data_IF_100465552832
#
_entry.id   IF_100465552832
#
_cell.length_a   1.000
_cell.length_b   1.000
_cell.length_c   1.000
_cell.angle_alpha   90.00
_cell.angle_beta   90.00
_cell.angle_gamma   90.00
#
_symmetry.space_group_name_H-M   'P 1'
#
loop_
_entity.id
_entity.type
_entity.pdbx_description
1 polymer ?
#
# COMPACT_ATOMS: atom_id res chain seq x y z
N UNK A 1 -4.67 -4.24 9.71
CA UNK A 1 -3.62 -5.09 8.57
C UNK A 1 -2.73 -5.61 8.44
N UNK A 2 -2.38 -6.33 9.83
CA UNK A 2 -1.56 -7.06 9.99
C UNK A 2 -1.26 -8.57 9.59
N UNK A 3 -2.53 -8.79 10.11
CA UNK A 3 -3.51 -10.17 10.19
C UNK A 3 -3.11 -10.89 8.49
N UNK A 4 -2.84 -12.22 8.89
CA UNK A 4 -2.99 -12.92 7.46
C UNK A 4 -4.45 -12.80 7.06
N UNK A 5 -4.03 -12.86 5.47
CA UNK A 5 -5.96 -12.54 4.62
C UNK A 5 -6.47 -11.45 5.03
N UNK A 6 -5.92 -10.21 5.50
CA UNK A 6 -6.68 -9.17 5.82
C UNK A 6 -6.61 -8.41 4.61
N UNK A 7 -6.46 -8.65 3.92
CA UNK A 7 -6.25 -7.43 2.32
C UNK A 7 -7.49 -8.41 1.60
N UNK A 8 -7.52 -9.91 1.81
CA UNK A 8 -8.62 -10.60 0.75
C UNK A 8 -9.88 -10.20 1.77
N UNK A 9 -9.98 -10.27 2.67
CA UNK A 9 -11.26 -10.28 3.81
C UNK A 9 -11.89 -8.69 3.41
N UNK A 10 -11.05 -7.92 3.10
CA UNK A 10 -11.34 -6.06 2.83
C UNK A 10 -11.80 -6.21 1.13
N UNK A 11 -11.13 -6.19 0.32
CA UNK A 11 -11.28 -6.77 -0.30
C UNK A 11 -13.08 -7.31 -1.10
N UNK A 12 -13.34 -8.30 -0.22
CA UNK A 12 -14.16 -9.34 -0.21
C UNK A 12 -15.54 -8.66 0.37
N UNK A 13 -15.12 -7.65 1.33
CA UNK A 13 -16.15 -7.35 2.03
C UNK A 13 -16.58 -5.44 1.25
N UNK A 14 -15.28 -5.11 1.14
CA UNK A 14 -16.01 -3.88 0.03
C UNK A 14 -16.85 -4.45 -1.28
N UNK A 15 -16.28 -5.42 -2.14
CA UNK A 15 -17.00 -6.05 -3.32
C UNK A 15 -18.74 -6.18 -2.88
N UNK A 16 -18.44 -7.35 -1.96
CA UNK A 16 -20.16 -7.34 -1.42
C UNK A 16 -20.78 -6.13 -1.05
N UNK A 17 -20.51 -4.65 -0.59
CA UNK A 17 -20.84 -4.03 0.13
C UNK A 17 -21.21 -2.77 -1.12
N UNK A 18 -20.21 -2.76 -1.73
CA UNK A 18 -20.28 -1.93 -3.03
C UNK A 18 -20.44 -1.89 -4.24
N UNK A 19 -20.46 -3.30 -4.61
CA UNK A 19 -20.90 -4.35 -5.67
C UNK A 19 -19.59 -4.04 -6.64
N UNK A 20 -18.79 -2.47 -6.46
CA UNK A 20 -17.38 -2.33 -7.25
C UNK A 20 -16.88 -1.82 -6.98
N UNK A 21 -15.28 -1.15 -7.10
CA UNK A 21 -15.01 -0.30 -6.52
C UNK A 21 -13.73 0.47 -8.06
N UNK A 22 -14.19 1.92 -7.49
CA UNK A 22 -13.57 2.41 -8.64
C UNK A 22 -12.21 3.20 -7.74
N UNK A 23 -12.20 3.42 -6.77
CA UNK A 23 -10.92 4.48 -6.68
C UNK A 23 -10.34 3.34 -5.11
N UNK A 24 -9.04 3.23 -5.07
CA UNK A 24 -8.61 2.41 -4.02
C UNK A 24 -7.82 3.30 -3.59
N UNK A 25 -7.23 3.65 -2.38
CA UNK A 25 -6.95 4.59 -1.43
C UNK A 25 -5.98 3.55 -0.56
N UNK A 26 -4.77 3.80 -0.63
CA UNK A 26 -3.72 2.60 -0.27
C UNK A 26 -2.97 3.80 0.95
N UNK A 27 -3.66 3.84 2.37
CA UNK A 27 -3.09 4.95 3.38
C UNK A 27 -2.89 4.54 4.27
N UNK A 28 -3.10 2.92 4.61
CA UNK A 28 -2.47 2.13 5.72
C UNK A 28 -1.14 2.05 5.71
N UNK A 29 -0.73 2.71 6.49
CA UNK A 29 1.12 2.99 6.46
C UNK A 29 1.56 3.56 7.83
N UNK A 30 2.62 3.22 8.26
CA UNK A 30 3.00 3.39 9.44
C UNK A 30 5.19 3.82 9.33
N UNK A 31 5.52 4.82 10.30
CA UNK A 31 7.08 4.95 9.98
C UNK A 31 7.26 4.85 11.57
N UNK A 32 8.62 4.09 11.71
CA UNK A 32 8.91 4.04 13.05
C UNK A 32 10.76 3.95 12.97
N UNK A 33 11.18 4.46 14.03
CA UNK A 33 12.72 4.38 13.90
C UNK A 33 13.15 2.93 14.40
N UNK A 34 14.24 2.70 13.26
CA UNK A 34 15.02 1.60 13.89
C UNK A 34 16.11 1.63 15.17
N UNK A 35 16.61 0.73 15.65
CA UNK A 35 18.02 1.03 16.01
C UNK A 35 19.15 0.05 15.28
N UNK A 36 20.20 0.29 14.84
CA UNK A 36 20.98 -0.27 13.95
C UNK A 36 21.06 -1.88 13.78
N UNK A 37 20.72 -2.45 15.11
CA UNK A 37 20.73 -3.69 15.95
C UNK A 37 19.34 -4.29 15.46
N UNK A 38 18.52 -3.54 14.00
CA UNK A 38 17.10 -3.76 14.00
C UNK A 38 17.11 -5.38 13.30
N UNK A 39 16.08 -6.20 14.48
CA UNK A 39 15.59 -7.56 13.93
C UNK A 39 15.08 -7.56 12.72
N UNK A 40 15.02 -9.09 12.34
CA UNK A 40 14.15 -9.21 10.42
C UNK A 40 12.49 -9.28 10.94
N UNK A 41 12.31 -9.27 11.76
CA UNK A 41 10.89 -8.83 12.82
C UNK A 41 10.45 -7.54 12.45
N UNK A 42 11.51 -7.15 12.68
CA UNK A 42 10.72 -5.35 12.63
C UNK A 42 11.09 -4.98 11.33
N UNK A 43 11.66 -5.15 9.98
CA UNK A 43 12.05 -4.90 9.03
C UNK A 43 10.80 -5.59 8.03
N UNK A 44 10.36 -7.06 8.29
CA UNK A 44 9.19 -7.90 7.98
C UNK A 44 7.74 -7.27 7.88
N UNK A 45 7.67 -6.79 10.07
CA UNK A 45 6.62 -6.13 9.76
C UNK A 45 6.19 -4.70 9.15
N UNK A 46 7.66 -4.13 9.18
CA UNK A 46 7.69 -2.54 8.38
C UNK A 46 7.06 -2.69 6.86
N UNK A 47 7.79 -3.60 5.72
CA UNK A 47 7.65 -4.27 5.08
C UNK A 47 6.03 -4.81 4.82
N UNK A 48 5.05 -5.33 5.54
CA UNK A 48 4.39 -5.89 5.59
C UNK A 48 3.04 -4.71 5.54
N UNK A 49 3.24 -3.95 6.58
CA UNK A 49 2.13 -2.78 6.73
C UNK A 49 2.25 -2.00 5.38
N UNK A 50 4.01 -1.30 4.94
CA UNK A 50 3.60 -0.20 4.22
C UNK A 50 4.00 -0.58 2.75
N UNK A 51 3.66 -2.14 2.36
CA UNK A 51 3.88 -2.58 1.30
C UNK A 51 3.39 -3.50 0.95
N UNK A 52 3.24 -4.99 1.40
CA UNK A 52 3.17 -6.56 1.15
C UNK A 52 1.64 -6.36 0.93
N UNK A 53 0.99 -5.96 2.32
CA UNK A 53 -0.28 -6.14 2.26
C UNK A 53 -1.04 -4.82 1.46
N UNK A 54 -0.73 -3.80 0.78
CA UNK A 54 -1.44 -2.54 -0.08
C UNK A 54 -0.95 -3.15 -1.49
N UNK A 55 -0.10 -3.97 -1.76
CA UNK A 55 -0.20 -5.24 -2.92
C UNK A 55 -0.94 -5.82 -2.99
N UNK A 56 -0.70 -6.72 -1.70
CA UNK A 56 -2.33 -7.57 -1.97
C UNK A 56 -3.22 -7.13 -2.19
N UNK A 57 -4.05 -6.24 -1.65
CA UNK A 57 -5.23 -5.05 -1.79
C UNK A 57 -5.25 -5.43 -3.30
N UNK A 58 -4.43 -4.48 -4.19
CA UNK A 58 -4.40 -3.49 -4.93
C UNK A 58 -4.48 -4.97 -5.97
N UNK A 59 -3.97 -6.09 -5.78
CA UNK A 59 -3.81 -7.55 -6.82
C UNK A 59 -5.42 -8.09 -6.51
N UNK A 60 -6.01 -7.66 -5.38
CA UNK A 60 -7.72 -8.54 -5.65
C UNK A 60 -8.38 -7.56 -5.79
N UNK A 61 -8.11 -6.06 -6.24
CA UNK A 61 -9.37 -5.32 -6.98
C UNK A 61 -8.95 -5.04 -8.38
N UNK A 62 -7.65 -5.41 -8.89
CA UNK A 62 -7.12 -4.85 -9.92
C UNK A 62 -8.22 -5.79 -10.97
N UNK A 63 -8.63 -7.12 -10.93
CA UNK A 63 -8.72 -7.60 -12.27
C UNK A 63 -10.66 -6.98 -12.64
N UNK A 64 -11.25 -7.23 -11.48
CA UNK A 64 -12.72 -6.05 -11.72
C UNK A 64 -12.41 -4.77 -12.62
N UNK A 65 -11.03 -3.79 -12.02
CA UNK A 65 -10.94 -2.21 -12.61
C UNK A 65 -10.15 -2.61 -14.34
N UNK A 66 -9.90 -3.67 -14.68
CA UNK A 66 -8.29 -3.79 -15.74
C UNK A 66 -10.10 -4.02 -16.55
N UNK A 67 -11.50 -5.36 -16.30
CA UNK A 67 -12.52 -5.44 -16.78
C UNK A 67 -13.19 -4.72 -17.46
N UNK A 68 -12.99 -3.46 -16.14
CA UNK A 68 -14.07 -2.33 -16.68
C UNK A 68 -13.23 -0.92 -17.59
N UNK A 69 -12.27 -1.18 -17.54
CA UNK A 69 -11.21 -0.66 -17.98
C UNK A 69 -11.28 1.10 -17.37
N UNK A 70 -11.57 0.73 -16.25
CA UNK A 70 -11.46 1.40 -15.13
C UNK A 70 -11.08 1.56 -13.50
N UNK A 71 -10.61 2.15 -13.05
CA UNK A 71 -9.94 2.34 -11.79
C UNK A 71 -8.86 3.35 -11.16
N UNK A 72 -9.06 3.57 -10.11
CA UNK A 72 -7.47 4.57 -9.66
C UNK A 72 -7.06 4.11 -8.59
N UNK A 73 -5.81 3.71 -8.45
CA UNK A 73 -5.37 3.36 -7.11
C UNK A 73 -4.26 4.57 -6.71
N UNK A 74 -4.45 5.09 -5.87
CA UNK A 74 -3.92 6.01 -4.85
C UNK A 74 -3.09 5.92 -3.86
N UNK A 75 -1.55 5.59 -3.62
CA UNK A 75 -0.58 5.07 -2.81
C UNK A 75 -0.61 6.86 -2.02
N UNK A 76 -1.03 6.67 -0.71
CA UNK A 76 -0.56 7.76 0.20
C UNK A 76 0.59 7.48 0.99
N UNK A 77 1.58 8.34 0.79
CA UNK A 77 3.33 8.29 1.58
C UNK A 77 3.66 9.46 2.30
N UNK A 78 3.49 9.07 3.74
CA UNK A 78 3.64 10.50 4.34
C UNK A 78 5.48 10.69 4.26
N UNK A 79 6.00 12.15 4.75
CA UNK A 79 7.05 12.57 5.03
C UNK A 79 7.72 11.95 6.15
N UNK A 80 8.99 11.65 6.20
CA UNK A 80 9.75 11.01 6.68
C UNK A 80 10.04 11.55 8.40
N UNK A 81 9.16 10.63 9.11
CA UNK A 81 9.70 11.21 10.43
C UNK A 81 9.08 9.70 11.04
N UNK A 82 9.93 9.23 12.07
CA UNK A 82 11.31 9.77 12.51
C UNK A 82 12.67 9.55 11.48
N UNK A 83 13.39 10.85 11.53
CA UNK A 83 14.78 10.85 10.59
C UNK A 83 15.61 9.38 11.86
N UNK A 84 16.01 8.94 10.45
CA UNK A 84 16.85 7.48 10.87
C UNK A 84 16.62 6.46 10.02
N UNK A 85 16.95 5.06 11.00
CA UNK A 85 16.72 3.67 9.51
C UNK A 85 15.29 3.18 10.10
N UNK A 86 14.85 3.09 8.73
CA UNK A 86 13.09 2.81 8.94
C UNK A 86 12.95 1.48 7.93
N UNK A 87 12.27 0.94 8.06
CA UNK A 87 11.80 -0.10 6.99
C UNK A 87 10.98 0.55 6.14
N UNK A 88 9.91 1.53 6.86
CA UNK A 88 9.05 2.17 5.94
C UNK A 88 9.64 2.66 4.66
N UNK A 89 10.70 3.25 4.76
CA UNK A 89 11.55 4.10 3.79
C UNK A 89 11.68 3.33 2.86
N UNK A 90 12.42 2.15 2.79
CA UNK A 90 12.89 0.84 1.97
C UNK A 90 11.23 0.21 1.44
N UNK A 91 10.28 0.30 1.85
CA UNK A 91 8.62 -0.27 1.44
C UNK A 91 8.38 0.72 0.41
N UNK A 92 8.29 1.82 0.73
CA UNK A 92 7.53 3.62 -0.10
C UNK A 92 8.58 3.14 -1.14
N UNK A 93 10.03 3.18 -1.25
CA UNK A 93 10.97 3.03 -2.03
C UNK A 93 10.47 2.06 -3.18
N UNK A 94 9.73 0.76 -2.86
CA UNK A 94 9.44 0.04 -3.93
C UNK A 94 8.03 0.36 -4.92
N UNK A 95 8.14 0.72 -5.86
CA UNK A 95 7.31 1.18 -7.04
C UNK A 95 6.62 -0.19 -7.25
N UNK A 96 5.72 -0.47 -7.28
CA UNK A 96 4.82 -1.09 -8.47
C UNK A 96 4.03 -0.53 -8.91
N UNK A 97 4.51 -0.66 -10.54
CA UNK A 97 3.64 -0.41 -11.65
C UNK A 97 3.37 -1.29 -12.84
N UNK A 98 2.51 -2.18 -12.63
CA UNK A 98 1.91 -2.94 -13.87
C UNK A 98 1.46 -2.14 -14.78
N UNK A 99 1.36 -2.73 -16.05
CA UNK A 99 1.65 -2.33 -17.22
C UNK A 99 0.52 -1.54 -18.00
N UNK A 100 1.01 -0.24 -17.97
CA UNK A 100 0.06 0.96 -18.91
C UNK A 100 -1.37 1.40 -19.14
N UNK A 101 -2.44 -0.14 -17.98
CA UNK A 101 -3.99 0.44 -17.88
C UNK A 101 -4.15 1.12 -16.92
N UNK A 102 -3.59 1.48 -15.61
CA UNK A 102 -3.97 2.42 -14.57
C UNK A 102 -2.77 3.71 -14.90
N UNK A 103 -3.68 5.01 -14.99
CA UNK A 103 -2.74 5.91 -14.44
C UNK A 103 -2.86 6.57 -13.11
N UNK A 104 -1.78 5.51 -12.39
CA UNK A 104 -1.52 5.56 -10.81
C UNK A 104 -0.91 7.38 -10.94
N UNK A 105 -1.27 8.34 -10.67
CA UNK A 105 -0.55 9.68 -10.23
C UNK A 105 -0.01 9.36 -8.69
N UNK A 106 1.33 8.87 -8.38
CA UNK A 106 1.66 8.87 -7.48
C UNK A 106 1.68 11.13 -6.69
N UNK A 107 1.11 11.48 -6.24
CA UNK A 107 1.37 12.97 -5.38
C UNK A 107 1.89 12.92 -4.46
N UNK A 108 3.13 13.30 -4.53
CA UNK A 108 3.84 13.57 -2.99
C UNK A 108 3.49 15.02 -2.70
N UNK A 109 2.73 15.44 -2.04
CA UNK A 109 2.68 17.19 -1.76
C UNK A 109 3.66 16.69 -0.56
N UNK A 110 4.34 17.44 -1.24
CA UNK A 110 5.82 18.59 -0.14
C UNK A 110 4.77 19.34 0.53
N UNK A 111 4.21 19.55 1.76
CA UNK A 111 4.66 20.52 2.34
C UNK A 111 5.51 20.89 3.26
N UNK A 112 6.12 22.14 3.09
CA UNK A 112 7.24 23.04 4.20
C UNK A 112 6.85 22.10 5.81
#
# INVERSE_FOLDING_TARGET
>A
MLAEGASARIAKAALEGLGSVDILINNAGGSRAFKLDATEAQWEEAMTLNFTRQRQLTHALLDQMMARKWGRIINITGKSEPEGLNGAFSAKAAPTPGPRACRARSASTVSR
#
